data_IF_531464837753
#
_entry.id   IF_531464837753
#
_cell.length_a   1.000
_cell.length_b   1.000
_cell.length_c   1.000
_cell.angle_alpha   90.00
_cell.angle_beta   90.00
_cell.angle_gamma   90.00
#
_symmetry.space_group_name_H-M   'P 1'
#
loop_
_entity.id
_entity.type
_entity.pdbx_description
1 polymer ?
#
# COMPACT_ATOMS: atom_id res chain seq x y z
N UNK A 1 18.30 15.67 11.67
CA UNK A 1 18.64 15.43 10.81
C UNK A 1 17.75 14.26 10.29
N UNK A 2 16.66 14.15 9.10
CA UNK A 2 15.84 12.62 9.24
C UNK A 2 16.65 11.78 8.17
N UNK A 3 17.17 10.92 8.49
CA UNK A 3 17.95 9.66 7.82
C UNK A 3 16.81 9.39 6.74
N UNK A 4 16.65 10.06 5.36
CA UNK A 4 16.19 9.30 4.61
C UNK A 4 16.61 7.63 3.75
N UNK A 5 16.41 6.55 4.63
CA UNK A 5 17.02 5.22 4.59
C UNK A 5 16.62 5.41 2.48
N UNK A 6 17.92 4.77 2.64
CA UNK A 6 18.07 4.60 1.09
C UNK A 6 17.44 3.20 0.77
N UNK A 7 16.08 3.61 0.72
CA UNK A 7 15.30 2.89 -0.13
C UNK A 7 15.23 2.89 -1.76
N UNK A 8 16.65 2.09 -1.88
CA UNK A 8 16.53 1.60 -3.04
C UNK A 8 15.13 0.92 -3.91
N UNK A 9 14.37 2.05 -4.94
CA UNK A 9 13.10 1.81 -5.65
C UNK A 9 13.25 0.60 -6.25
N UNK A 10 12.47 -0.07 -6.31
CA UNK A 10 12.53 -1.24 -7.52
C UNK A 10 13.00 -0.58 -8.99
N UNK A 11 13.67 -1.50 -9.67
CA UNK A 11 13.73 -1.29 -11.26
C UNK A 11 12.79 -1.07 -12.02
N UNK A 12 11.97 -1.33 -11.56
CA UNK A 12 10.31 -1.45 -12.30
C UNK A 12 9.46 0.24 -11.78
N UNK A 13 10.06 0.51 -10.86
CA UNK A 13 9.72 1.60 -10.90
C UNK A 13 10.22 3.14 -11.57
N UNK A 14 11.33 2.65 -12.37
CA UNK A 14 11.58 3.56 -12.95
C UNK A 14 11.76 3.01 -14.69
N UNK A 15 10.74 2.13 -14.85
CA UNK A 15 10.20 1.93 -16.25
C UNK A 15 8.84 2.52 -16.65
N UNK A 16 8.76 4.10 -18.02
CA UNK A 16 7.92 4.28 -17.92
C UNK A 16 6.20 4.08 -18.11
N UNK A 17 6.45 3.12 -18.87
CA UNK A 17 4.85 2.19 -18.39
C UNK A 17 4.08 1.95 -17.36
N UNK A 18 5.33 1.80 -16.86
CA UNK A 18 4.77 1.47 -15.38
C UNK A 18 3.48 2.45 -14.62
N UNK A 19 3.98 4.22 -15.05
CA UNK A 19 2.87 5.30 -14.93
C UNK A 19 1.71 5.14 -15.49
N UNK A 20 1.64 4.48 -16.65
CA UNK A 20 0.02 4.22 -17.36
C UNK A 20 -0.10 2.84 -17.41
N UNK A 21 -1.68 2.68 -16.92
CA UNK A 21 -2.75 1.68 -16.98
C UNK A 21 -2.86 0.72 -17.87
N UNK A 22 -2.11 -0.66 -17.66
CA UNK A 22 -2.09 -1.09 -18.89
C UNK A 22 -3.05 -1.81 -19.00
N UNK A 23 -3.32 -1.77 -20.83
CA UNK A 23 -4.60 -2.13 -21.72
C UNK A 23 -5.31 -3.65 -21.07
N UNK A 24 -3.93 -4.33 -21.15
CA UNK A 24 -3.82 -5.80 -21.17
C UNK A 24 -4.25 -6.34 -20.21
N UNK A 25 -5.17 -6.85 -19.77
CA UNK A 25 -5.45 -7.38 -18.46
C UNK A 25 -4.98 -7.98 -17.44
N UNK A 26 -4.09 -9.16 -18.09
CA UNK A 26 -2.54 -9.82 -17.39
C UNK A 26 -1.67 -8.79 -17.21
N UNK A 27 -1.82 -8.09 -17.77
CA UNK A 27 -0.54 -7.22 -17.70
C UNK A 27 -0.45 -6.12 -16.67
N UNK A 28 -2.04 -5.44 -16.37
CA UNK A 28 -2.39 -4.75 -15.87
C UNK A 28 -2.82 -5.45 -14.41
N UNK A 29 -2.88 -6.41 -14.72
CA UNK A 29 -2.60 -7.48 -12.92
C UNK A 29 -1.54 -7.67 -12.35
N UNK A 30 -0.72 -7.57 -13.16
CA UNK A 30 0.83 -7.75 -12.92
C UNK A 30 1.65 -6.62 -12.30
N UNK A 31 0.99 -5.34 -12.94
CA UNK A 31 0.99 -3.85 -12.59
C UNK A 31 0.73 -3.49 -11.65
N UNK A 32 -0.58 -4.02 -10.95
CA UNK A 32 -1.39 -3.21 -10.08
C UNK A 32 -0.44 -4.22 -8.46
N UNK A 33 -0.39 -5.42 -8.64
CA UNK A 33 0.41 -6.52 -7.31
C UNK A 33 1.38 -5.92 -7.40
N UNK A 34 2.83 -5.17 -8.08
CA UNK A 34 4.00 -4.82 -8.31
C UNK A 34 3.36 -3.14 -7.78
N UNK A 35 2.49 -1.97 -8.05
CA UNK A 35 2.20 -1.40 -7.02
C UNK A 35 1.56 -1.61 -5.55
N UNK A 36 0.95 -2.44 -5.49
CA UNK A 36 0.53 -3.00 -4.43
C UNK A 36 2.14 -3.33 -3.42
N UNK A 37 2.62 -4.04 -3.92
CA UNK A 37 4.10 -4.57 -2.89
C UNK A 37 4.95 -2.74 -2.93
N UNK A 38 4.85 -2.01 -3.68
CA UNK A 38 5.48 -0.78 -3.75
C UNK A 38 5.12 -0.19 -2.51
N UNK A 39 3.56 0.37 -2.70
CA UNK A 39 3.16 1.26 -2.18
C UNK A 39 3.24 0.62 -0.37
N UNK A 40 2.89 -1.05 0.10
CA UNK A 40 3.13 -1.36 0.82
C UNK A 40 4.49 -1.37 1.54
N UNK A 41 5.36 -1.64 1.22
CA UNK A 41 6.64 -1.30 1.57
C UNK A 41 7.23 -0.09 1.60
N UNK A 42 6.98 0.64 1.21
CA UNK A 42 7.21 1.75 1.58
C UNK A 42 6.36 2.60 2.70
N UNK A 43 5.34 2.25 2.52
CA UNK A 43 4.13 2.43 4.08
C UNK A 43 4.91 2.09 5.03
N UNK A 44 5.16 0.83 5.13
CA UNK A 44 5.98 0.04 6.40
C UNK A 44 7.02 0.56 6.68
N UNK A 45 7.79 1.39 5.68
CA UNK A 45 9.58 1.49 5.72
C UNK A 45 9.03 2.98 7.16
N UNK A 46 8.29 4.02 6.12
CA UNK A 46 8.17 5.15 6.20
C UNK A 46 7.12 5.31 7.76
N UNK A 47 6.65 4.25 8.25
CA UNK A 47 5.36 4.29 9.05
C UNK A 47 4.32 5.08 9.65
N UNK A 48 4.21 5.33 7.52
CA UNK A 48 3.21 6.41 7.28
C UNK A 48 1.66 5.27 7.46
N UNK A 49 0.43 5.43 7.84
CA UNK A 49 -0.94 4.75 7.56
C UNK A 49 -1.47 5.43 6.94
N UNK A 50 -1.48 6.94 6.24
CA UNK A 50 -2.52 7.57 5.32
C UNK A 50 -1.45 7.68 3.90
N UNK A 51 -2.74 7.65 2.78
CA UNK A 51 -2.24 7.75 1.82
C UNK A 51 -2.91 8.60 1.36
N UNK A 52 -3.03 9.78 0.56
CA UNK A 52 -3.58 10.97 -0.26
C UNK A 52 -3.30 10.25 -1.75
N UNK A 53 -4.12 9.95 -2.31
CA UNK A 53 -3.80 9.48 -4.18
C UNK A 53 -2.93 10.70 -4.89
N UNK A 54 -3.87 12.20 -4.18
CA UNK A 54 -3.40 13.03 -5.00
C UNK A 54 -1.94 13.72 -4.93
N UNK A 55 -1.87 13.58 -3.77
CA UNK A 55 -0.68 14.27 -3.02
C UNK A 55 0.35 13.52 -2.90
N UNK A 56 0.27 11.93 -2.61
CA UNK A 56 1.21 11.25 -2.27
C UNK A 56 2.74 11.82 -3.50
N UNK A 57 4.01 11.55 -3.40
CA UNK A 57 5.10 11.54 -4.23
C UNK A 57 5.21 9.91 -4.93
N UNK A 58 4.22 8.75 -4.40
CA UNK A 58 5.09 7.52 -5.04
C UNK A 58 4.09 7.66 -6.58
N UNK A 59 2.97 8.25 -6.74
CA UNK A 59 2.62 8.15 -8.05
C UNK A 59 3.23 9.50 -9.27
N UNK A 60 4.38 9.54 -8.64
CA UNK A 60 5.42 10.63 -9.23
C UNK A 60 6.48 10.84 -9.49
N UNK A 61 7.17 10.25 -10.56
CA UNK A 61 8.84 9.96 -10.57
C UNK A 61 9.65 11.15 -11.34
N UNK A 62 10.17 12.12 -10.54
CA UNK A 62 10.84 13.29 -11.40
C UNK A 62 11.86 12.60 -12.41
N UNK A 63 12.96 11.44 -11.88
CA UNK A 63 13.78 11.18 -12.38
C UNK A 63 13.63 10.48 -13.65
N UNK A 64 12.26 10.02 -14.01
CA UNK A 64 12.12 9.77 -15.62
C UNK A 64 11.17 10.75 -16.10
N UNK A 65 10.42 11.75 -15.10
CA UNK A 65 9.39 12.94 -15.55
C UNK A 65 7.90 11.92 -16.14
N UNK A 66 8.07 11.71 -15.15
CA UNK A 66 6.37 10.62 -15.40
C UNK A 66 5.92 10.78 -13.93
N UNK A 67 4.05 10.61 -14.47
CA UNK A 67 3.37 10.85 -13.44
C UNK A 67 2.28 10.26 -13.82
N UNK A 68 1.76 8.86 -12.93
CA UNK A 68 0.58 8.45 -13.40
C UNK A 68 -0.97 9.77 -13.12
N UNK A 69 -1.93 9.37 -14.32
CA UNK A 69 -3.08 9.48 -14.23
C UNK A 69 -3.81 9.51 -13.08
N UNK A 70 -5.32 10.15 -12.46
CA UNK A 70 -5.79 9.82 -11.61
C UNK A 70 -6.63 9.03 -11.53
N UNK A 71 -7.37 8.66 -12.56
CA UNK A 71 -8.32 7.18 -12.69
C UNK A 71 -7.29 6.17 -12.46
N UNK A 72 -5.62 5.80 -12.98
CA UNK A 72 -4.99 4.70 -12.65
C UNK A 72 -5.03 4.76 -11.38
N UNK A 73 -4.69 5.85 -10.32
CA UNK A 73 -4.40 5.91 -9.10
C UNK A 73 -5.27 5.58 -8.38
N UNK A 74 -6.93 6.04 -8.56
CA UNK A 74 -7.51 5.13 -8.16
C UNK A 74 -8.20 3.64 -8.24
N UNK A 75 -7.62 3.11 -9.71
CA UNK A 75 -7.83 2.04 -9.49
C UNK A 75 -6.54 1.03 -8.83
N UNK A 76 -5.46 1.75 -8.72
CA UNK A 76 -4.48 1.20 -7.53
C UNK A 76 -5.06 1.05 -5.79
N UNK A 77 -6.08 2.12 -5.66
CA UNK A 77 -6.32 1.93 -4.75
C UNK A 77 -7.44 0.99 -4.65
N UNK A 78 -8.92 0.49 -5.05
CA UNK A 78 -9.32 0.27 -5.19
C UNK A 78 -9.02 -1.15 -5.18
N UNK A 79 -7.99 -2.03 -5.84
CA UNK A 79 -7.13 -2.68 -5.98
C UNK A 79 -6.85 -3.37 -4.65
N UNK A 80 -6.03 -2.61 -3.42
CA UNK A 80 -5.59 -2.65 -2.75
C UNK A 80 -6.33 -2.80 -1.68
N UNK A 81 -8.12 -2.05 -1.78
CA UNK A 81 -9.14 -2.10 -1.01
C UNK A 81 -9.44 -3.84 -1.18
N UNK A 82 -9.59 -4.08 -2.50
CA UNK A 82 -10.11 -5.35 -2.71
C UNK A 82 -9.36 -6.67 -2.21
N UNK A 83 -8.09 -6.35 -1.90
CA UNK A 83 -6.74 -7.18 -1.08
C UNK A 83 -7.38 -6.97 0.23
N UNK A 84 -7.65 -6.09 0.67
CA UNK A 84 -7.91 -5.94 2.04
C UNK A 84 -6.76 -5.15 2.39
N UNK A 85 -6.01 -4.72 1.97
CA UNK A 85 -4.71 -3.76 2.22
C UNK A 85 -4.75 -2.36 2.25
N UNK A 86 -6.02 -1.95 1.86
CA UNK A 86 -6.55 -0.54 2.23
C UNK A 86 -8.09 -0.23 2.57
N UNK A 87 -8.66 0.69 3.37
CA UNK A 87 -10.11 1.13 3.68
C UNK A 87 -10.18 2.82 3.20
N UNK A 88 -11.03 2.82 2.32
CA UNK A 88 -11.33 4.88 2.36
C UNK A 88 -11.49 5.02 3.50
N UNK A 89 -10.57 6.50 3.83
CA UNK A 89 -11.44 7.25 5.17
C UNK A 89 -12.68 8.08 5.35
N UNK A 90 -12.69 9.06 3.90
CA UNK A 90 -13.74 9.47 3.70
C UNK A 90 -14.83 8.83 2.40
N UNK A 91 -15.79 9.56 2.50
CA UNK A 91 -16.68 9.30 1.30
C UNK A 91 -16.45 9.97 0.29
N UNK A 92 -15.73 10.88 0.22
CA UNK A 92 -14.77 11.58 -1.28
C UNK A 92 -13.93 10.88 -1.69
N UNK A 93 -13.22 10.08 -1.21
CA UNK A 93 -12.09 9.01 -1.36
C UNK A 93 -10.49 9.89 -1.27
N UNK A 94 -10.99 10.69 -1.06
CA UNK A 94 -9.52 11.88 -1.33
C UNK A 94 -8.39 10.87 0.24
N UNK A 95 -8.67 10.43 0.65
CA UNK A 95 -7.61 9.68 1.87
C UNK A 95 -8.10 8.10 2.36
N UNK A 96 -7.04 7.13 2.08
CA UNK A 96 -6.94 6.07 2.19
C UNK A 96 -6.10 5.16 3.37
N UNK A 97 -6.75 4.77 3.78
CA UNK A 97 -5.83 4.49 4.83
C UNK A 97 -5.07 2.90 4.63
N UNK A 98 -3.90 2.68 5.08
CA UNK A 98 -3.06 1.40 4.26
C UNK A 98 -2.93 0.71 5.39
N UNK A 99 -3.14 -0.85 4.99
CA UNK A 99 -2.92 -1.98 6.19
C UNK A 99 -1.85 -2.33 5.59
N UNK A 100 -0.49 -2.32 6.17
CA UNK A 100 0.34 -2.84 5.84
C UNK A 100 0.87 -5.16 5.82
N UNK A 101 -0.77 -5.64 6.74
CA UNK A 101 -0.91 -6.65 7.01
C UNK A 101 -2.20 -6.41 6.92
N UNK A 102 -3.46 -7.56 6.82
CA UNK A 102 -4.56 -7.42 6.58
C UNK A 102 -4.98 -7.91 8.18
N UNK A 103 -6.49 -7.60 8.65
CA UNK A 103 -6.78 -7.26 9.51
C UNK A 103 -6.90 -8.95 10.26
N UNK A 104 -7.39 -9.66 8.99
CA UNK A 104 -6.98 -11.42 8.87
C UNK A 104 -5.86 -12.21 9.67
N UNK A 105 -5.05 -11.28 8.93
CA UNK A 105 -3.79 -11.41 9.25
C UNK A 105 -3.49 -11.27 10.64
N UNK A 106 -3.60 -10.30 11.21
CA UNK A 106 -3.15 -9.47 12.39
C UNK A 106 -3.81 -9.83 13.56
N UNK A 107 -5.06 -10.51 13.47
CA UNK A 107 -5.76 -11.26 14.03
C UNK A 107 -5.36 -12.62 14.40
N UNK A 108 -4.88 -13.31 13.37
CA UNK A 108 -4.10 -14.71 13.41
C UNK A 108 -3.11 -14.47 14.48
N UNK A 109 -2.00 -14.03 13.93
CA UNK A 109 -0.84 -13.44 14.74
C UNK A 109 -1.32 -13.32 15.95
N UNK A 110 -2.12 -11.85 16.27
CA UNK A 110 -2.78 -12.21 17.75
C UNK A 110 -3.10 -13.35 18.56
N UNK A 111 -3.80 -13.99 18.19
CA UNK A 111 -4.49 -15.01 18.46
C UNK A 111 -3.21 -16.25 18.70
N UNK A 112 -2.59 -16.30 18.15
CA UNK A 112 -1.45 -17.12 18.10
C UNK A 112 -0.30 -16.67 19.49
N UNK A 113 -0.18 -15.26 19.06
CA UNK A 113 0.57 -14.86 20.30
C UNK A 113 -0.05 -15.06 21.64
N UNK A 114 -1.35 -14.94 21.54
CA UNK A 114 -2.35 -15.22 23.29
C UNK A 114 -2.22 -16.63 23.57
N UNK A 115 -2.10 -17.87 22.34
CA UNK A 115 -1.95 -19.20 22.61
C UNK A 115 -0.57 -19.22 23.29
N UNK A 116 0.67 -18.71 22.69
CA UNK A 116 1.94 -19.06 22.88
C UNK A 116 1.88 -18.28 24.87
N UNK A 117 1.26 -17.31 25.00
CA UNK A 117 1.18 -16.87 26.36
C UNK A 117 -0.01 -17.53 27.20
N UNK A 118 -0.58 -18.06 26.77
CA UNK A 118 -1.66 -18.66 27.65
C UNK A 118 -2.35 -17.72 28.18
N UNK A 119 -2.59 -16.71 27.36
CA UNK A 119 -3.45 -15.91 27.87
C UNK A 119 -4.87 -15.89 27.07
N UNK A 120 -5.43 -17.16 26.26
CA UNK A 120 -6.52 -16.99 25.63
C UNK A 120 -7.70 -17.30 27.08
N UNK A 121 -8.85 -16.73 27.52
CA UNK A 121 -9.73 -16.30 27.98
C UNK A 121 -9.43 -15.53 29.06
N UNK A 122 -8.28 -14.80 28.85
CA UNK A 122 -7.63 -13.42 29.69
C UNK A 122 -8.28 -11.83 28.81
N UNK A 123 -8.64 -10.82 29.91
CA UNK A 123 -9.06 -10.00 29.37
C UNK A 123 -7.90 -8.70 29.38
N UNK A 124 -7.07 -8.75 28.03
CA UNK A 124 -6.54 -7.68 27.38
C UNK A 124 -6.66 -6.59 26.90
N UNK A 125 -5.97 -5.37 27.10
CA UNK A 125 -6.36 -3.69 26.42
C UNK A 125 -5.32 -3.17 25.80
N UNK A 126 -5.94 -3.02 24.66
CA UNK A 126 -5.28 -1.61 23.45
C UNK A 126 -4.52 -0.56 23.75
#
# INVERSE_FOLDING_TARGET
AEEKSDTKLPDFYHFPPFFTLQPVQSTREKQLNLWKELILNWHSQNKVYSLNPNESPLFRNDAINRSMNPEGRRAIIEYLISCGNAEWEDHTQARARILWKTPEEVGAELYQWAVERGLVNSVCTV
#
